data_IF_146496699289
#
_entry.id   IF_146496699289
#
_cell.length_a   1.000
_cell.length_b   1.000
_cell.length_c   1.000
_cell.angle_alpha   90.00
_cell.angle_beta   90.00
_cell.angle_gamma   90.00
#
_symmetry.space_group_name_H-M   'P 1'
#
loop_
_entity.id
_entity.type
_entity.pdbx_description
1 polymer ?
#
# COMPACT_ATOMS: atom_id res chain seq x y z
N UNK A 1 8.41 -26.69 -20.25
CA UNK A 1 9.00 -25.83 -20.77
C UNK A 1 8.29 -24.51 -20.78
N UNK A 2 8.87 -23.53 -20.04
CA UNK A 2 8.36 -22.37 -18.75
C UNK A 2 8.21 -20.84 -19.38
N UNK A 3 7.16 -20.89 -19.67
CA UNK A 3 6.91 -19.20 -20.65
C UNK A 3 7.16 -18.11 -19.42
N UNK A 4 7.94 -17.95 -18.64
CA UNK A 4 7.88 -16.84 -17.73
C UNK A 4 9.08 -15.90 -17.64
N UNK A 5 9.20 -16.10 -18.77
CA UNK A 5 10.56 -14.71 -19.31
C UNK A 5 9.81 -13.45 -19.02
N UNK A 6 9.69 -12.78 -18.20
CA UNK A 6 8.90 -11.04 -17.92
C UNK A 6 10.02 -10.24 -19.15
N UNK A 7 9.07 -9.47 -20.26
CA UNK A 7 9.33 -8.75 -20.70
C UNK A 7 10.29 -7.34 -20.23
N UNK A 8 10.32 -7.54 -19.00
CA UNK A 8 11.14 -6.44 -18.38
C UNK A 8 12.17 -7.75 -17.25
N UNK A 9 13.04 -7.48 -17.92
CA UNK A 9 14.17 -8.43 -16.80
C UNK A 9 14.63 -7.97 -15.20
N UNK A 10 14.04 -6.78 -15.40
CA UNK A 10 14.66 -5.85 -13.81
C UNK A 10 13.33 -6.09 -12.89
N UNK A 11 12.17 -6.07 -14.08
CA UNK A 11 11.06 -6.46 -12.61
C UNK A 11 10.63 -7.61 -12.10
N UNK A 12 10.73 -7.78 -11.38
CA UNK A 12 10.22 -9.04 -10.34
C UNK A 12 9.10 -8.79 -9.59
N UNK A 13 7.78 -9.86 -9.47
CA UNK A 13 7.19 -9.22 -8.11
C UNK A 13 6.95 -9.86 -7.06
N UNK A 14 7.08 -8.89 -5.92
CA UNK A 14 6.92 -9.11 -4.37
C UNK A 14 5.99 -9.73 -4.26
N UNK A 15 5.94 -11.04 -2.97
CA UNK A 15 4.70 -12.00 -2.44
C UNK A 15 3.99 -11.25 -1.45
N UNK A 16 4.75 -10.51 -1.15
CA UNK A 16 4.16 -9.34 0.64
C UNK A 16 3.13 -8.63 -0.33
N UNK A 17 1.95 -8.86 0.85
CA UNK A 17 0.99 -7.89 0.46
C UNK A 17 1.28 -6.48 0.07
N UNK A 18 0.26 -6.05 -0.64
CA UNK A 18 0.30 -4.29 -0.90
C UNK A 18 -0.97 -3.45 -0.11
N UNK A 19 -0.37 -2.57 0.67
CA UNK A 19 -1.21 -1.73 1.41
C UNK A 19 -0.92 -0.81 0.80
N UNK A 20 -2.53 -0.11 0.10
CA UNK A 20 -2.44 1.72 -0.17
C UNK A 20 -3.01 2.13 1.06
N UNK A 21 -2.54 3.44 1.28
CA UNK A 21 -3.41 4.67 1.60
C UNK A 21 -3.55 5.82 0.97
N UNK A 22 -4.53 5.80 0.94
CA UNK A 22 -5.25 7.27 0.59
C UNK A 22 -5.33 8.32 1.37
N UNK A 23 -5.38 9.11 0.56
CA UNK A 23 -5.38 10.75 0.87
C UNK A 23 -6.95 11.45 1.79
N UNK A 24 -6.68 12.36 2.40
CA UNK A 24 -8.01 13.14 2.50
C UNK A 24 -8.88 12.82 2.09
N UNK A 25 -10.26 12.42 2.68
CA UNK A 25 -11.59 12.46 2.07
C UNK A 25 -11.60 10.98 1.04
N UNK A 26 -10.41 10.55 0.50
CA UNK A 26 -10.55 9.09 -0.36
C UNK A 26 -11.23 7.73 0.15
N UNK A 27 -11.52 7.21 -0.58
CA UNK A 27 -11.46 5.91 0.33
C UNK A 27 -11.05 4.73 -1.02
N UNK A 28 -11.52 3.30 -1.18
CA UNK A 28 -10.83 2.40 -1.46
C UNK A 28 -11.04 2.55 -3.15
N UNK A 29 -11.98 3.29 -3.60
CA UNK A 29 -12.33 3.57 -5.12
C UNK A 29 -11.08 4.73 -5.59
N UNK A 30 -10.35 5.25 -4.88
CA UNK A 30 -9.30 5.85 -5.67
C UNK A 30 -8.44 4.72 -6.39
N UNK A 31 -8.03 3.96 -6.01
CA UNK A 31 -7.43 3.15 -5.88
C UNK A 31 -7.66 1.41 -7.06
N UNK A 32 -9.14 1.63 -7.05
CA UNK A 32 -9.69 0.37 -8.03
C UNK A 32 -8.72 0.43 -9.53
N UNK A 33 -8.77 1.71 -9.81
CA UNK A 33 -7.96 1.92 -11.64
C UNK A 33 -6.84 0.88 -11.43
N UNK A 34 -5.48 1.12 -10.18
CA UNK A 34 -4.61 0.85 -10.22
C UNK A 34 -4.79 -0.57 -9.87
N UNK A 35 -5.71 -1.12 -8.95
CA UNK A 35 -5.66 -2.53 -8.47
C UNK A 35 -5.65 -3.63 -9.77
N UNK A 36 -6.67 -3.24 -10.79
CA UNK A 36 -6.99 -3.63 -11.86
C UNK A 36 -6.29 -4.01 -13.12
N UNK A 37 -4.82 -3.48 -12.90
CA UNK A 37 -4.37 -3.10 -13.48
C UNK A 37 -2.51 -3.68 -13.19
N UNK A 38 -2.74 -4.47 -11.83
CA UNK A 38 -1.67 -4.48 -11.31
C UNK A 38 -1.88 -6.27 -11.27
N UNK A 39 -0.94 -7.02 -11.05
CA UNK A 39 -0.68 -8.71 -11.45
C UNK A 39 -0.33 -8.50 -10.12
N UNK A 40 -1.24 -8.07 -8.77
CA UNK A 40 -0.60 -8.77 -7.24
C UNK A 40 -1.31 -9.55 -6.75
N UNK A 41 -0.89 -10.52 -5.97
CA UNK A 41 -1.22 -11.67 -5.36
C UNK A 41 -2.17 -11.45 -4.01
N UNK A 42 -2.17 -9.84 -3.28
CA UNK A 42 -2.75 -8.97 -2.12
C UNK A 42 -2.45 -8.12 -2.18
N UNK A 43 -4.08 -7.48 -1.93
CA UNK A 43 -3.85 -5.79 -2.08
C UNK A 43 -4.85 -5.60 -0.90
N UNK A 44 -4.42 -4.64 0.24
CA UNK A 44 -5.26 -3.76 0.80
C UNK A 44 -5.20 -2.68 0.57
N UNK A 45 -6.53 -1.69 0.62
CA UNK A 45 -6.93 -0.70 0.55
C UNK A 45 -7.23 0.26 1.89
N UNK A 46 -6.91 0.52 2.22
CA UNK A 46 -7.08 1.79 3.92
C UNK A 46 -7.24 3.24 3.54
N UNK A 47 -8.28 3.43 4.44
CA UNK A 47 -9.06 5.22 4.23
C UNK A 47 -8.83 5.41 6.08
N UNK A 48 -7.78 6.45 5.99
CA UNK A 48 -7.06 7.25 7.51
C UNK A 48 -8.21 8.08 7.93
N UNK A 49 -8.39 7.26 9.02
CA UNK A 49 -9.68 7.99 9.68
C UNK A 49 -9.32 8.19 11.35
N UNK A 50 -9.87 8.85 12.29
CA UNK A 50 -9.71 8.89 13.62
C UNK A 50 -8.38 9.51 14.35
N UNK A 51 -6.96 9.46 13.83
CA UNK A 51 -6.31 9.67 14.26
C UNK A 51 -6.15 11.04 14.96
N UNK A 52 -5.15 11.78 15.65
CA UNK A 52 -5.22 12.70 16.30
C UNK A 52 -4.07 13.78 15.12
N UNK A 53 -3.26 13.02 14.73
CA UNK A 53 -1.90 12.85 14.04
C UNK A 53 -1.39 11.69 12.67
N UNK A 54 -0.64 12.27 11.79
CA UNK A 54 -0.21 11.37 10.88
C UNK A 54 1.09 10.37 11.76
N UNK A 55 1.85 10.84 12.82
CA UNK A 55 2.71 9.19 13.60
C UNK A 55 1.39 8.49 14.54
N UNK A 56 0.95 9.18 14.89
CA UNK A 56 -0.41 8.53 15.76
C UNK A 56 -0.99 7.34 14.79
N UNK A 57 -1.52 7.88 13.71
CA UNK A 57 -2.12 6.96 12.60
C UNK A 57 -1.32 5.78 11.86
N UNK A 58 0.19 5.94 11.67
CA UNK A 58 1.06 5.39 11.43
C UNK A 58 1.58 3.95 12.81
N UNK A 59 1.23 4.77 13.65
CA UNK A 59 1.50 3.80 14.95
C UNK A 59 0.51 2.79 15.03
N UNK A 60 -0.72 2.96 14.75
CA UNK A 60 -2.07 2.32 14.94
C UNK A 60 -2.09 1.39 13.60
N UNK A 61 -1.70 1.78 12.42
CA UNK A 61 -1.87 1.26 11.51
C UNK A 61 -0.67 -0.09 11.36
N UNK A 62 0.75 0.42 12.07
CA UNK A 62 1.61 -0.56 12.23
C UNK A 62 1.17 -2.00 13.33
N UNK A 63 0.60 -1.69 13.99
CA UNK A 63 0.29 -2.71 15.03
C UNK A 63 -0.91 -3.55 14.47
N UNK A 64 -1.64 -3.28 13.21
CA UNK A 64 -2.70 -4.03 12.87
C UNK A 64 -2.26 -4.33 11.58
N UNK A 65 -1.26 -4.56 10.94
CA UNK A 65 -0.63 -4.68 9.63
C UNK A 65 0.26 -5.83 9.78
N UNK A 66 0.72 -6.63 8.77
CA UNK A 66 1.50 -7.48 8.74
C UNK A 66 2.76 -7.38 8.86
N UNK A 67 4.15 -7.89 9.59
CA UNK A 67 5.09 -7.63 10.22
C UNK A 67 6.15 -7.51 8.55
N UNK A 68 5.29 -7.86 7.34
CA UNK A 68 6.04 -7.83 5.98
C UNK A 68 5.44 -7.46 5.08
N UNK A 69 5.12 -6.13 4.52
CA UNK A 69 4.43 -5.58 3.27
C UNK A 69 4.77 -4.51 1.93
N UNK A 70 4.60 -4.13 1.46
CA UNK A 70 4.44 -3.28 0.32
C UNK A 70 3.81 -2.41 0.61
N UNK A 71 4.28 -0.49 0.60
CA UNK A 71 3.37 0.13 0.79
C UNK A 71 3.05 1.30 0.12
N UNK A 72 2.46 1.49 -0.68
CA UNK A 72 2.17 3.09 -1.43
C UNK A 72 0.87 3.85 -0.65
N UNK A 73 1.36 5.35 -0.92
CA UNK A 73 0.35 6.46 -0.10
C UNK A 73 0.28 7.20 -0.97
N UNK A 74 -0.74 8.03 -0.91
CA UNK A 74 -1.27 9.31 -1.77
C UNK A 74 -1.82 10.24 -0.95
N UNK A 75 -1.08 11.64 -1.10
CA UNK A 75 -1.25 12.83 -0.03
C UNK A 75 -1.34 12.51 1.36
N UNK A 76 -2.20 12.47 2.28
CA UNK A 76 -2.23 12.34 3.32
C UNK A 76 -1.51 11.25 3.13
N UNK A 77 -1.80 9.74 3.09
CA UNK A 77 -1.39 8.66 2.83
C UNK A 77 0.51 8.73 2.74
N UNK A 78 0.82 9.36 1.72
CA UNK A 78 2.09 9.78 1.85
C UNK A 78 2.89 9.82 3.17
N UNK A 79 1.92 10.67 3.82
CA UNK A 79 2.66 11.49 4.73
C UNK A 79 2.73 10.61 6.06
N UNK A 80 1.74 9.38 5.82
CA UNK A 80 1.68 8.37 7.35
C UNK A 80 2.59 7.34 6.69
N UNK A 81 2.84 6.83 5.31
CA UNK A 81 3.45 6.29 5.34
C UNK A 81 5.25 6.58 5.39
N UNK A 82 5.53 7.87 5.67
CA UNK A 82 6.47 8.65 5.85
C UNK A 82 7.16 8.48 7.04
N UNK A 83 6.33 8.35 8.20
CA UNK A 83 5.88 8.57 9.20
C UNK A 83 6.16 6.84 9.95
N UNK A 84 5.68 5.64 8.73
CA UNK A 84 6.13 4.78 9.30
C UNK A 84 7.64 3.96 9.16
N UNK A 85 8.77 5.03 8.55
CA UNK A 85 9.89 4.34 8.50
C UNK A 85 10.34 5.45 9.54
N UNK A 86 9.87 6.22 10.31
CA UNK A 86 10.61 7.42 11.41
C UNK A 86 10.68 6.99 12.48
#
# INVERSE_FOLDING_TARGET
MNPSTSAFPLLDNHRAPLILLGGTLCNHRLWQPVINAMNVSSVSSLTLSGAASAPAQARQLLSALPPRFCLAGFSLGAIVALQMLA
#
